data_IF_958907173266
#
_entry.id   IF_958907173266
#
_cell.length_a   1.000
_cell.length_b   1.000
_cell.length_c   1.000
_cell.angle_alpha   90.00
_cell.angle_beta   90.00
_cell.angle_gamma   90.00
#
_symmetry.space_group_name_H-M   'P 1'
#
loop_
_entity.id
_entity.type
_entity.pdbx_description
1 polymer ?
#
# COMPACT_ATOMS: atom_id res chain seq x y z
N UNK A 1 -9.72 7.24 2.71
CA UNK A 1 -8.90 6.44 3.64
C UNK A 1 -7.69 7.07 4.22
N UNK A 2 -7.28 6.64 5.26
CA UNK A 2 -6.18 6.71 6.53
C UNK A 2 -5.14 5.67 6.78
N UNK A 3 -3.84 6.19 7.35
CA UNK A 3 -3.53 5.49 7.84
C UNK A 3 -2.25 5.91 8.94
N UNK A 4 -2.33 5.24 10.21
CA UNK A 4 -1.92 5.71 11.31
C UNK A 4 -0.40 4.79 11.48
N UNK A 5 0.22 5.42 12.17
CA UNK A 5 1.70 5.12 12.55
C UNK A 5 1.70 5.05 14.39
N UNK A 6 1.88 3.33 14.38
CA UNK A 6 1.78 3.18 16.12
C UNK A 6 3.42 3.54 16.34
N UNK A 7 3.11 3.78 17.45
CA UNK A 7 4.78 4.53 18.15
C UNK A 7 4.59 3.90 19.12
N UNK A 8 5.38 2.76 19.75
CA UNK A 8 5.50 2.20 21.15
C UNK A 8 6.55 3.01 22.41
N UNK A 9 5.82 3.16 23.27
CA UNK A 9 7.03 3.64 24.24
C UNK A 9 8.16 3.13 24.42
N UNK A 10 8.72 3.58 24.72
CA UNK A 10 10.37 3.40 25.73
C UNK A 10 10.87 3.81 27.31
N UNK A 11 11.30 3.02 28.01
CA UNK A 11 11.52 3.67 29.70
C UNK A 11 10.73 4.11 30.01
N UNK A 12 9.38 3.95 29.82
CA UNK A 12 8.30 4.73 31.06
C UNK A 12 7.74 5.66 29.89
N UNK A 13 8.20 5.95 28.72
CA UNK A 13 7.31 6.63 27.71
C UNK A 13 5.96 5.93 27.46
N UNK A 14 5.13 6.90 27.39
CA UNK A 14 3.38 6.26 26.56
C UNK A 14 3.68 6.03 25.41
N UNK A 15 2.74 4.76 24.87
CA UNK A 15 2.50 4.13 23.22
C UNK A 15 1.92 5.92 22.99
N UNK A 16 2.37 6.37 21.37
CA UNK A 16 1.40 7.04 20.75
C UNK A 16 1.02 6.64 19.37
N UNK A 17 0.10 7.64 18.70
CA UNK A 17 -0.26 7.02 17.31
C UNK A 17 -0.75 8.35 16.93
N UNK A 18 -0.03 8.07 15.53
CA UNK A 18 -0.02 9.44 14.89
C UNK A 18 -1.02 8.96 13.30
N UNK A 19 -1.27 10.41 13.24
CA UNK A 19 -2.20 10.10 11.72
C UNK A 19 -1.16 10.29 10.58
N UNK A 20 -0.37 9.23 9.41
CA UNK A 20 0.40 9.49 9.26
C UNK A 20 0.13 9.83 7.61
N UNK A 21 -1.31 9.68 7.08
CA UNK A 21 -1.47 9.87 5.73
C UNK A 21 -3.28 9.81 5.73
N UNK A 22 -4.32 11.20 5.06
CA UNK A 22 -5.50 11.04 4.98
C UNK A 22 -5.22 11.36 3.31
N UNK A 23 -6.13 10.54 2.87
CA UNK A 23 -6.20 11.08 1.55
C UNK A 23 -7.68 12.43 1.44
N UNK A 24 -7.48 13.31 0.53
CA UNK A 24 -8.04 14.50 0.50
C UNK A 24 -9.40 14.19 -0.74
N UNK A 25 -9.32 12.68 -1.52
CA UNK A 25 -10.06 13.13 -2.76
C UNK A 25 -10.16 11.23 -2.80
N UNK A 26 -11.13 10.72 -3.38
CA UNK A 26 -11.42 9.47 -3.96
C UNK A 26 -10.18 8.82 -4.98
N UNK A 27 -9.62 10.22 -5.80
CA UNK A 27 -8.85 9.52 -6.84
C UNK A 27 -7.62 9.10 -6.24
N UNK A 28 -7.31 9.82 -4.83
CA UNK A 28 -5.82 10.19 -4.67
C UNK A 28 -5.30 8.64 -3.93
N UNK A 29 -6.57 7.85 -2.67
CA UNK A 29 -6.58 6.77 -2.15
C UNK A 29 -7.89 6.46 -2.02
N UNK A 30 -8.39 5.29 -2.08
CA UNK A 30 -9.33 4.65 -1.31
C UNK A 30 -9.14 3.57 -1.13
N UNK A 31 -10.48 2.93 0.04
CA UNK A 31 -10.47 1.49 0.45
C UNK A 31 -8.64 0.88 0.68
N UNK A 32 -7.78 1.43 1.25
CA UNK A 32 -6.45 0.83 1.33
C UNK A 32 -6.86 0.10 2.57
N UNK A 33 -6.30 -1.32 2.18
CA UNK A 33 -6.66 -2.71 2.81
C UNK A 33 -5.48 -3.05 3.64
N UNK A 34 -4.53 -3.80 3.07
CA UNK A 34 -3.02 -4.29 3.20
C UNK A 34 -2.18 -3.18 2.38
N UNK A 35 -1.32 -3.32 3.63
CA UNK A 35 -0.28 -2.25 3.00
C UNK A 35 1.73 -3.16 3.29
N UNK A 36 2.38 -2.72 2.51
CA UNK A 36 4.27 -3.12 3.20
C UNK A 36 4.94 -2.05 2.97
N UNK A 37 6.20 -1.58 3.14
CA UNK A 37 7.50 -1.48 3.08
C UNK A 37 8.12 -1.58 2.16
N UNK A 38 8.06 -0.64 1.22
CA UNK A 38 9.30 -1.15 0.34
C UNK A 38 11.05 -0.32 0.54
N UNK A 39 11.76 -0.90 -0.16
CA UNK A 39 13.40 -0.67 0.17
C UNK A 39 13.85 0.83 0.44
N UNK A 40 13.20 1.17 -0.73
CA UNK A 40 13.09 2.99 -0.21
C UNK A 40 12.32 3.43 0.81
N UNK A 41 11.53 2.45 1.77
CA UNK A 41 11.09 3.10 3.03
C UNK A 41 9.50 3.69 2.17
N UNK A 42 9.15 3.64 1.08
CA UNK A 42 7.43 4.29 0.83
C UNK A 42 6.97 3.18 1.45
N UNK A 43 5.61 3.51 1.36
CA UNK A 43 4.73 2.43 1.74
C UNK A 43 3.82 2.22 0.75
N UNK A 44 3.85 0.83 0.36
CA UNK A 44 3.04 0.22 -0.94
C UNK A 44 1.33 -0.42 -0.67
N UNK A 45 0.55 0.13 -0.48
CA UNK A 45 -1.12 0.19 -0.64
C UNK A 45 -1.77 -0.48 -1.62
N UNK A 46 -2.14 -2.15 -1.52
CA UNK A 46 -3.43 -2.76 -1.94
C UNK A 46 -4.85 -2.10 -1.73
N UNK A 47 -5.53 -1.59 -2.38
CA UNK A 47 -6.88 -1.28 -2.77
C UNK A 47 -7.82 -1.76 -2.85
N UNK A 48 -9.06 -2.32 -1.68
CA UNK A 48 -10.26 -3.43 -2.08
C UNK A 48 -11.47 -2.59 -2.01
N UNK A 49 -11.35 -1.90 -3.04
CA UNK A 49 -12.83 -1.43 -3.41
C UNK A 49 -13.86 -2.38 -4.09
N UNK A 50 -15.06 -1.78 -3.36
CA UNK A 50 -16.45 -2.82 -3.62
C UNK A 50 -17.17 -2.23 -4.88
N UNK A 51 -16.61 -1.65 -5.92
CA UNK A 51 -17.62 -0.88 -6.62
C UNK A 51 -17.57 -1.31 -8.15
N UNK A 52 -18.62 -1.33 -8.74
CA UNK A 52 -19.05 -1.74 -10.65
C UNK A 52 -17.50 -1.10 -10.82
N UNK A 53 -16.94 -0.32 -10.35
CA UNK A 53 -15.93 0.53 -11.33
C UNK A 53 -14.57 -0.06 -11.30
N UNK A 54 -13.34 -0.75 -11.95
CA UNK A 54 -12.64 -0.81 -12.50
C UNK A 54 -11.54 -0.02 -11.73
N UNK A 55 -11.19 0.48 -10.38
CA UNK A 55 -10.43 1.20 -9.81
C UNK A 55 -9.59 0.90 -8.97
N UNK A 56 -9.30 -0.71 -8.27
CA UNK A 56 -8.13 -1.11 -7.21
C UNK A 56 -6.87 -0.41 -7.79
N UNK A 57 -6.00 0.16 -6.81
CA UNK A 57 -4.79 0.17 -7.66
C UNK A 57 -3.73 -0.38 -6.76
N UNK A 58 -2.43 -0.13 -6.75
CA UNK A 58 -1.51 -0.44 -5.89
C UNK A 58 -1.30 1.34 -5.74
N UNK A 59 -1.09 1.81 -5.07
CA UNK A 59 -0.66 2.93 -4.27
C UNK A 59 0.17 2.96 -3.14
N UNK A 60 1.30 3.89 -3.70
CA UNK A 60 2.57 4.77 -3.26
C UNK A 60 2.43 5.82 -2.47
N UNK A 61 3.00 5.69 -1.04
CA UNK A 61 3.31 6.71 -0.15
C UNK A 61 4.33 7.05 0.02
N UNK A 62 4.84 8.52 -0.03
CA UNK A 62 6.29 8.14 0.23
C UNK A 62 6.08 8.62 1.74
N UNK A 63 7.74 8.82 2.73
CA UNK A 63 7.51 8.59 3.88
C UNK A 63 7.03 10.65 4.33
N UNK A 64 7.22 11.19 3.68
CA UNK A 64 6.66 13.08 3.65
C UNK A 64 5.14 12.75 3.44
N UNK A 65 4.34 11.61 3.21
CA UNK A 65 2.87 11.36 3.00
C UNK A 65 2.55 11.91 1.78
N UNK A 66 3.25 11.88 0.69
CA UNK A 66 2.51 11.77 -0.46
C UNK A 66 2.15 10.73 -1.80
N UNK A 67 0.99 10.61 -1.72
CA UNK A 67 0.11 9.42 -2.46
C UNK A 67 0.53 9.43 -4.07
N UNK A 68 0.93 8.61 -3.99
CA UNK A 68 1.20 7.99 -6.15
C UNK A 68 0.80 6.69 -6.91
N UNK A 69 0.46 6.83 -7.89
CA UNK A 69 -0.09 5.72 -8.00
C UNK A 69 0.88 5.00 -8.88
N UNK A 70 1.37 3.64 -8.35
CA UNK A 70 2.29 2.88 -8.47
C UNK A 70 2.04 1.96 -10.31
N UNK A 71 0.33 1.33 -9.53
CA UNK A 71 -0.23 0.43 -11.07
C UNK A 71 -2.13 0.36 -10.58
N UNK A 72 -2.65 -0.21 -11.84
CA UNK A 72 -3.86 -0.07 -11.12
C UNK A 72 -4.35 -1.89 -12.03
N UNK A 73 -5.18 -2.22 -11.41
CA UNK A 73 -5.83 -3.26 -12.02
C UNK A 73 -6.67 -2.92 -13.13
N UNK A 74 -6.93 -4.20 -14.09
CA UNK A 74 -8.07 -4.14 -15.49
C UNK A 74 -8.93 -4.39 -14.65
N UNK A 75 -9.29 -5.13 -13.80
CA UNK A 75 -10.66 -6.29 -13.43
C UNK A 75 -10.95 -5.47 -12.21
N UNK A 76 -12.12 -5.44 -11.83
CA UNK A 76 -12.59 -5.17 -10.33
C UNK A 76 -12.59 -6.18 -9.50
N UNK A 77 -11.36 -6.83 -8.86
CA UNK A 77 -11.31 -7.75 -7.67
C UNK A 77 -10.11 -6.65 -6.97
N UNK A 78 -9.81 -7.29 -5.58
CA UNK A 78 -9.00 -7.43 -4.89
C UNK A 78 -7.36 -7.32 -4.67
N UNK A 79 -6.89 -6.56 -4.80
CA UNK A 79 -5.22 -6.56 -4.51
C UNK A 79 -4.85 -6.89 -3.49
N UNK A 80 -4.30 -7.76 -3.25
CA UNK A 80 -3.85 -8.33 -1.28
C UNK A 80 -2.90 -9.09 -1.02
N UNK A 81 -1.87 -9.09 0.44
CA UNK A 81 -0.42 -9.52 0.40
C UNK A 81 0.46 -8.71 -0.47
N UNK A 82 0.43 -7.93 -0.39
CA UNK A 82 2.00 -7.39 -0.88
C UNK A 82 3.01 -7.15 0.11
N UNK A 83 4.22 -8.40 -0.47
CA UNK A 83 5.59 -8.48 -0.16
C UNK A 83 6.76 -8.24 -0.80
N UNK A 84 7.73 -7.73 -0.64
CA UNK A 84 9.13 -7.41 -1.14
C UNK A 84 9.65 -8.80 -0.96
N UNK A 85 10.66 -9.20 -2.26
CA UNK A 85 11.56 -10.48 -1.93
C UNK A 85 12.77 -9.72 -1.19
N UNK A 86 13.13 -10.74 -0.31
CA UNK A 86 14.73 -10.58 0.51
C UNK A 86 15.85 -9.70 0.09
N UNK A 87 15.69 -9.61 -1.28
CA UNK A 87 16.60 -8.74 -2.46
C UNK A 87 16.30 -7.47 -2.46
N UNK A 88 15.06 -6.92 -1.73
CA UNK A 88 14.35 -6.36 -2.28
C UNK A 88 14.16 -5.96 -3.59
N UNK A 89 14.22 -7.15 -4.83
CA UNK A 89 14.08 -6.56 -6.60
C UNK A 89 12.88 -6.73 -7.02
N UNK A 90 12.16 -7.59 -6.00
CA UNK A 90 10.45 -8.10 -6.77
C UNK A 90 9.40 -7.76 -5.22
N UNK A 91 8.53 -7.01 -6.05
CA UNK A 91 7.26 -6.85 -4.96
C UNK A 91 6.17 -8.32 -6.10
N UNK A 92 5.91 -9.20 -4.94
CA UNK A 92 4.93 -9.60 -5.19
C UNK A 92 3.26 -9.10 -4.45
N UNK A 93 2.77 -9.79 -5.25
CA UNK A 93 1.01 -8.99 -4.62
C UNK A 93 -0.04 -10.03 -4.83
N UNK A 94 -1.25 -10.61 -4.65
CA UNK A 94 -1.88 -11.58 -5.24
C UNK A 94 -3.60 -10.16 -5.71
N UNK A 95 -3.90 -10.87 -6.69
CA UNK A 95 -5.52 -10.91 -6.61
C UNK A 95 -6.12 -11.43 -6.89
N UNK A 96 -7.56 -11.37 -6.02
CA UNK A 96 -8.17 -12.04 -5.20
C UNK A 96 -8.98 -13.28 -6.31
N UNK A 97 -9.51 -12.94 -7.57
CA UNK A 97 -10.66 -13.21 -8.11
C UNK A 97 -10.27 -12.74 -9.52
N UNK A 98 -9.58 -13.33 -11.16
CA UNK A 98 -9.21 -14.61 -10.93
C UNK A 98 -8.36 -14.57 -10.10
N UNK A 99 -7.88 -15.75 -9.03
CA UNK A 99 -6.40 -15.65 -8.21
C UNK A 99 -5.17 -15.74 -8.40
N UNK A 100 -4.59 -14.67 -8.62
CA UNK A 100 -2.87 -14.74 -9.71
C UNK A 100 -2.00 -14.21 -8.16
N UNK A 101 -0.87 -14.46 -8.52
CA UNK A 101 0.40 -13.87 -7.57
C UNK A 101 1.17 -13.23 -8.75
N UNK A 102 0.89 -11.94 -8.79
CA UNK A 102 1.91 -11.19 -9.80
C UNK A 102 3.58 -10.49 -8.89
N UNK A 103 4.28 -10.78 -10.26
CA UNK A 103 5.76 -10.61 -9.57
C UNK A 103 6.23 -9.51 -10.30
N UNK A 104 6.34 -8.12 -9.57
CA UNK A 104 6.64 -6.80 -10.44
C UNK A 104 8.03 -6.31 -9.66
N UNK A 105 8.98 -6.17 -10.98
CA UNK A 105 9.88 -5.58 -10.67
C UNK A 105 9.79 -3.66 -11.37
N UNK A 106 10.23 -3.23 -10.39
CA UNK A 106 10.44 -1.98 -10.11
C UNK A 106 11.46 -1.56 -9.80
N UNK A 107 11.94 0.17 -9.83
CA UNK A 107 13.13 0.66 -8.65
C UNK A 107 13.13 1.14 -7.89
N UNK A 108 12.57 0.04 -7.08
CA UNK A 108 12.19 -0.50 -5.38
C UNK A 108 13.54 0.27 -4.69
N UNK A 109 14.82 0.25 -4.91
CA UNK A 109 15.47 1.13 -4.65
C UNK A 109 16.30 2.15 -4.74
N UNK A 110 15.89 3.18 -3.77
CA UNK A 110 16.09 4.39 -4.21
C UNK A 110 17.92 5.39 -4.42
#
# INVERSE_FOLDING_TARGET
>A
GQIFKFIPGRGGSPDAVELFFESEREDQFNYGDNLTVAPNGHLIVCEDQYTEVVDNHLRGITPDGRAYDLGRLRLQTELAGGCFSPDGKWLFVNAYAPTKTLAITGPWAA
#
